data_IF_097001908454
#
_entry.id   IF_097001908454
#
_cell.length_a   1.000
_cell.length_b   1.000
_cell.length_c   1.000
_cell.angle_alpha   90.00
_cell.angle_beta   90.00
_cell.angle_gamma   90.00
#
_symmetry.space_group_name_H-M   'P 1'
#
loop_
_entity.id
_entity.type
_entity.pdbx_description
1 polymer ?
#
# COMPACT_ATOMS: atom_id res chain seq x y z
N UNK A 1 15.15 0.79 32.38
CA UNK A 1 13.87 1.02 31.53
C UNK A 1 14.18 0.85 29.99
N UNK A 2 15.94 0.97 29.57
CA UNK A 2 16.24 1.23 28.60
C UNK A 2 16.66 -0.08 28.15
N UNK A 3 16.85 -1.20 28.87
CA UNK A 3 17.29 -2.99 28.59
C UNK A 3 16.80 -3.90 28.11
N UNK A 4 15.39 -3.37 27.36
CA UNK A 4 14.53 -3.86 26.43
C UNK A 4 15.34 -3.21 25.00
N UNK A 5 15.36 -2.22 25.32
CA UNK A 5 16.07 -1.94 24.08
C UNK A 5 17.39 -2.53 23.31
N UNK A 6 18.28 -2.76 24.70
CA UNK A 6 19.78 -3.31 24.92
C UNK A 6 19.78 -4.90 25.42
N UNK A 7 18.78 -5.39 24.86
CA UNK A 7 19.32 -6.91 24.88
C UNK A 7 20.44 -7.27 24.47
N UNK A 8 21.51 -6.75 24.21
CA UNK A 8 22.51 -7.17 24.31
C UNK A 8 22.78 -6.51 21.96
N UNK A 9 22.48 -5.87 22.20
CA UNK A 9 22.48 -5.33 20.85
C UNK A 9 21.70 -6.01 19.58
N UNK A 10 20.74 -6.88 19.57
CA UNK A 10 19.61 -7.12 18.78
C UNK A 10 18.76 -6.37 18.13
N UNK A 11 18.19 -5.78 19.17
CA UNK A 11 16.64 -4.93 19.21
C UNK A 11 16.99 -4.19 17.73
N UNK A 12 17.89 -3.27 16.88
CA UNK A 12 17.87 -2.88 15.74
C UNK A 12 17.45 -3.94 14.56
N UNK A 13 18.12 -4.98 14.80
CA UNK A 13 17.55 -6.01 13.69
C UNK A 13 16.37 -6.53 13.96
N UNK A 14 16.20 -6.92 15.13
CA UNK A 14 13.95 -6.76 15.02
C UNK A 14 13.37 -6.07 15.00
N UNK A 15 13.69 -4.63 14.68
CA UNK A 15 13.31 -3.36 14.51
C UNK A 15 13.15 -3.02 12.83
N UNK A 16 14.15 -3.80 12.33
CA UNK A 16 14.82 -3.79 11.06
C UNK A 16 13.96 -4.26 10.40
N UNK A 17 13.44 -5.74 10.96
CA UNK A 17 12.97 -6.61 9.81
C UNK A 17 10.98 -6.53 10.13
N UNK A 18 10.54 -6.33 11.05
CA UNK A 18 9.24 -5.34 11.41
C UNK A 18 9.53 -4.06 10.56
N UNK A 19 9.59 -3.21 10.27
CA UNK A 19 9.93 -1.95 9.71
C UNK A 19 10.10 -2.37 7.90
N UNK A 20 10.88 -3.17 7.60
CA UNK A 20 10.75 -4.21 6.09
C UNK A 20 9.37 -4.67 6.20
N UNK A 21 9.02 -5.45 6.96
CA UNK A 21 7.35 -6.37 6.92
C UNK A 21 6.66 -4.82 7.24
N UNK A 22 6.25 -4.03 7.45
CA UNK A 22 5.33 -2.66 7.38
C UNK A 22 5.59 -2.22 6.14
N UNK A 23 6.86 -1.50 5.73
CA UNK A 23 7.00 -1.23 4.36
C UNK A 23 6.10 -2.06 3.29
N UNK A 24 6.48 -3.73 2.97
CA UNK A 24 5.59 -4.51 2.15
C UNK A 24 4.21 -4.33 2.15
N UNK A 25 3.99 -4.36 3.49
CA UNK A 25 2.26 -4.15 3.83
C UNK A 25 1.80 -2.55 3.36
N UNK A 26 2.49 -1.32 3.80
CA UNK A 26 2.22 0.11 2.82
C UNK A 26 1.98 -0.63 1.78
N UNK A 27 3.32 -0.58 0.38
CA UNK A 27 2.96 -0.91 -0.77
C UNK A 27 2.37 -1.52 -1.44
N UNK A 28 1.14 -3.17 -0.65
CA UNK A 28 0.40 -4.05 -0.98
C UNK A 28 -0.94 -2.94 -0.45
N UNK A 29 -1.13 -2.29 0.59
CA UNK A 29 -2.09 -1.30 0.58
C UNK A 29 -2.31 0.42 -0.49
N UNK A 30 -0.99 1.04 -0.75
CA UNK A 30 -1.16 2.17 -1.84
C UNK A 30 -1.30 1.66 -3.54
N UNK A 31 -0.55 0.23 -3.55
CA UNK A 31 -1.03 -0.33 -4.76
C UNK A 31 -2.26 -0.15 -5.41
N UNK A 32 -3.26 -0.93 -4.68
CA UNK A 32 -5.04 -0.63 -5.16
C UNK A 32 -5.60 0.31 -4.88
N UNK A 33 -5.14 1.39 -3.70
CA UNK A 33 -5.52 2.78 -3.76
C UNK A 33 -5.24 3.48 -5.19
N UNK A 34 -3.81 3.39 -5.64
CA UNK A 34 -3.38 4.20 -6.84
C UNK A 34 -4.32 3.43 -7.96
N UNK A 35 -4.25 2.66 -8.20
CA UNK A 35 -4.88 1.93 -9.10
C UNK A 35 -6.57 1.80 -9.31
N UNK A 36 -6.86 1.92 -8.35
CA UNK A 36 -8.37 2.60 -8.09
C UNK A 36 -8.74 3.91 -8.89
N UNK A 37 -7.82 4.78 -8.46
CA UNK A 37 -8.19 6.21 -8.94
C UNK A 37 -8.40 5.73 -10.56
N UNK A 38 -7.74 5.18 -11.41
CA UNK A 38 -7.51 4.71 -12.68
C UNK A 38 -8.42 4.44 -13.20
N UNK A 39 -8.78 3.07 -12.56
CA UNK A 39 -10.36 2.30 -13.12
C UNK A 39 -11.52 3.75 -12.67
N UNK A 40 -11.51 4.20 -12.00
CA UNK A 40 -12.54 5.20 -11.62
C UNK A 40 -12.85 5.70 -12.93
N UNK A 41 -11.90 6.72 -13.59
CA UNK A 41 -11.87 7.93 -14.25
C UNK A 41 -12.04 7.15 -16.13
N UNK A 42 -11.83 5.30 -15.94
CA UNK A 42 -12.29 4.46 -17.05
C UNK A 42 -14.02 4.43 -16.73
N UNK A 43 -14.14 4.38 -15.81
CA UNK A 43 -15.76 4.26 -15.54
C UNK A 43 -16.72 5.15 -16.43
N UNK A 44 -16.47 6.60 -15.63
CA UNK A 44 -16.78 7.85 -15.79
C UNK A 44 -17.07 8.09 -17.39
N UNK A 45 -15.51 7.78 -18.33
CA UNK A 45 -15.74 7.79 -19.51
C UNK A 45 -16.09 6.74 -20.91
N UNK A 46 -16.60 5.53 -20.24
CA UNK A 46 -17.13 4.48 -21.04
C UNK A 46 -18.95 4.60 -20.78
N UNK A 47 -19.58 5.22 -19.59
CA UNK A 47 -20.78 5.33 -19.66
C UNK A 47 -21.35 6.43 -21.16
N UNK A 48 -20.98 7.17 -21.54
CA UNK A 48 -20.97 8.34 -22.11
C UNK A 48 -21.11 7.79 -23.98
N UNK A 49 -21.13 6.22 -24.23
CA UNK A 49 -20.69 5.34 -25.23
C UNK A 49 -21.42 4.51 -25.83
N UNK A 50 -22.52 3.99 -25.21
CA UNK A 50 -23.25 3.08 -25.36
C UNK A 50 -24.93 3.67 -25.57
N UNK A 51 -25.06 4.49 -25.63
CA UNK A 51 -26.46 5.13 -25.92
C UNK A 51 -26.23 5.73 -27.41
N UNK A 52 -25.50 5.04 -27.70
CA UNK A 52 -25.59 5.85 -29.29
C UNK A 52 -25.37 5.19 -30.46
N UNK A 53 -26.47 4.14 -30.35
CA UNK A 53 -26.31 3.34 -32.02
C UNK A 53 -27.64 3.32 -32.52
N UNK A 54 -27.71 3.61 -33.85
CA UNK A 54 -29.06 3.96 -34.28
C UNK A 54 -29.59 2.95 -34.84
#
# INVERSE_FOLDING_TARGET
MMEFLHMGGYAPYVWSAYGLAFVVLLVNLIQPMLRQRRIERELIRGMGRKTGRP
#
